data_IF_823013436892
#
_entry.id   IF_823013436892
#
_cell.length_a   1.000
_cell.length_b   1.000
_cell.length_c   1.000
_cell.angle_alpha   90.00
_cell.angle_beta   90.00
_cell.angle_gamma   90.00
#
_symmetry.space_group_name_H-M   'P 1'
#
loop_
_entity.id
_entity.type
_entity.pdbx_description
1 polymer ?
#
# COMPACT_ATOMS: atom_id res chain seq x y z
N UNK A 1 -6.80 30.32 51.65
CA UNK A 1 -7.66 31.18 49.78
C UNK A 1 -6.47 31.35 48.68
N UNK A 2 -5.04 30.64 48.95
CA UNK A 2 -4.71 30.39 47.75
C UNK A 2 -4.50 29.13 46.99
N UNK A 3 -4.76 28.17 47.92
CA UNK A 3 -5.16 26.64 47.59
C UNK A 3 -6.47 26.96 46.37
N UNK A 4 -7.38 27.21 46.49
CA UNK A 4 -8.40 27.51 45.06
C UNK A 4 -8.36 28.28 44.12
N UNK A 5 -7.10 28.80 44.16
CA UNK A 5 -6.20 29.56 42.95
C UNK A 5 -6.01 29.10 41.96
N UNK A 6 -4.73 28.05 42.87
CA UNK A 6 -3.55 27.30 42.29
C UNK A 6 -4.29 25.90 41.82
N UNK A 7 -5.21 25.50 42.71
CA UNK A 7 -6.02 24.35 42.46
C UNK A 7 -6.97 24.18 40.52
N UNK A 8 -7.20 25.89 40.60
CA UNK A 8 -8.05 25.79 39.50
C UNK A 8 -6.79 26.27 38.07
N UNK A 9 -6.16 26.95 38.47
CA UNK A 9 -4.97 26.99 37.43
C UNK A 9 -4.63 25.84 37.08
N UNK A 10 -4.20 24.51 37.82
CA UNK A 10 -3.46 23.67 37.51
C UNK A 10 -4.61 22.67 36.77
N UNK A 11 -5.65 22.36 37.12
CA UNK A 11 -7.41 22.23 36.76
C UNK A 11 -6.98 22.71 35.04
N UNK A 12 -7.50 24.16 34.74
CA UNK A 12 -7.22 24.54 33.69
C UNK A 12 -6.19 24.55 32.70
N UNK A 13 -5.02 24.40 33.06
CA UNK A 13 -3.64 23.99 32.13
C UNK A 13 -3.55 22.44 32.05
N UNK A 14 -4.59 21.68 32.84
CA UNK A 14 -4.09 20.22 32.47
C UNK A 14 -4.92 19.78 31.09
N UNK A 15 -6.55 20.57 31.16
CA UNK A 15 -7.47 20.61 30.64
C UNK A 15 -7.15 20.74 29.35
N UNK A 16 -6.36 22.15 29.00
CA UNK A 16 -6.05 23.10 27.92
C UNK A 16 -4.77 22.50 27.52
N UNK A 17 -3.64 21.67 28.13
CA UNK A 17 -2.95 20.76 27.83
C UNK A 17 -3.04 19.72 26.81
N UNK A 18 -3.82 18.96 27.35
CA UNK A 18 -4.59 17.96 26.55
C UNK A 18 -4.97 18.29 25.20
N UNK A 19 -6.29 19.19 25.47
CA UNK A 19 -6.62 19.57 24.12
C UNK A 19 -6.09 19.99 23.18
N UNK A 20 -4.90 21.12 23.56
CA UNK A 20 -3.98 20.92 22.80
C UNK A 20 -3.50 19.91 22.24
N UNK A 21 -2.65 18.73 22.85
CA UNK A 21 -2.30 17.69 22.33
C UNK A 21 -2.69 17.22 21.13
N UNK A 22 -4.66 16.83 21.52
CA UNK A 22 -5.69 16.37 20.60
C UNK A 22 -5.56 17.27 20.00
N UNK A 23 -5.60 18.25 19.37
CA UNK A 23 -5.79 19.27 18.24
C UNK A 23 -4.26 19.35 17.53
N UNK A 24 -3.27 19.46 18.33
CA UNK A 24 -1.92 19.47 17.46
C UNK A 24 -1.46 17.92 16.56
N UNK A 25 -1.71 16.42 17.47
CA UNK A 25 -1.82 15.39 16.81
C UNK A 25 -3.28 14.75 15.92
N UNK A 26 -3.24 15.07 14.31
CA UNK A 26 -4.07 14.49 13.33
C UNK A 26 -3.79 13.20 13.83
N UNK A 27 -5.09 12.51 14.05
CA UNK A 27 -4.76 11.10 14.51
C UNK A 27 -3.78 10.21 13.49
N UNK A 28 -3.20 8.94 13.60
CA UNK A 28 -2.32 8.24 12.86
C UNK A 28 -2.68 8.02 11.72
N UNK A 29 -2.20 8.07 10.60
CA UNK A 29 -2.78 8.31 9.35
C UNK A 29 -2.85 6.67 9.47
N UNK A 30 -3.84 6.16 9.29
CA UNK A 30 -4.50 4.70 9.31
C UNK A 30 -3.35 3.45 8.04
N UNK A 31 -2.19 3.17 8.60
CA UNK A 31 -0.99 2.77 7.54
C UNK A 31 -1.42 0.84 7.75
N UNK A 32 -1.74 0.78 6.47
CA UNK A 32 -2.00 -1.09 6.47
C UNK A 32 -0.52 -1.09 6.34
N UNK A 33 -0.09 -2.57 7.28
CA UNK A 33 1.23 -2.73 7.70
C UNK A 33 1.67 -4.15 6.75
N UNK A 34 0.36 -4.38 6.57
CA UNK A 34 0.47 -6.51 5.87
C UNK A 34 -0.71 -6.73 4.94
N UNK A 35 -0.44 -7.81 4.90
CA UNK A 35 -1.98 -8.09 3.70
C UNK A 35 -2.99 -8.51 4.46
N UNK A 36 -2.77 -8.78 6.11
CA UNK A 36 -3.85 -9.79 6.89
C UNK A 36 -5.01 -7.90 6.88
N UNK A 37 -4.09 -7.28 7.20
CA UNK A 37 -4.81 -5.84 8.04
C UNK A 37 -5.44 -5.27 6.68
N UNK A 38 -4.98 -5.60 5.36
CA UNK A 38 -5.66 -5.48 4.54
C UNK A 38 -7.50 -6.09 3.82
N UNK A 39 -6.59 -7.35 4.08
CA UNK A 39 -8.12 -7.80 3.47
C UNK A 39 -9.22 -8.05 4.79
N UNK A 40 -8.28 -7.87 6.07
CA UNK A 40 -9.61 -8.37 7.28
C UNK A 40 -10.20 -6.95 8.29
N UNK A 41 -9.07 -6.30 8.63
CA UNK A 41 -9.43 -4.93 9.45
C UNK A 41 -10.00 -4.05 8.41
N UNK A 42 -9.17 -4.05 7.19
CA UNK A 42 -9.74 -2.58 6.69
C UNK A 42 -10.34 -2.72 5.30
N UNK A 43 -10.92 -4.04 5.24
CA UNK A 43 -11.71 -5.08 4.17
C UNK A 43 -11.85 -4.11 2.60
N UNK A 44 -10.39 -4.06 2.28
CA UNK A 44 -9.93 -3.51 1.35
C UNK A 44 -10.30 -4.67 0.17
N UNK A 45 -10.39 -4.22 -1.40
CA UNK A 45 -10.44 -4.96 -2.63
C UNK A 45 -8.83 -4.99 -2.98
N UNK A 46 -8.40 -6.13 -3.39
CA UNK A 46 -6.93 -6.15 -4.11
C UNK A 46 -7.13 -6.40 -5.55
N UNK A 47 -6.62 -4.86 -6.64
CA UNK A 47 -6.26 -5.15 -7.70
C UNK A 47 -5.46 -5.31 -7.96
N UNK A 48 -4.72 -6.14 -9.31
CA UNK A 48 -3.90 -6.61 -9.76
C UNK A 48 -4.30 -6.29 -11.46
N UNK A 49 -2.77 -6.42 -12.16
CA UNK A 49 -2.54 -6.18 -13.62
C UNK A 49 -2.88 -8.14 -14.09
N UNK A 50 -3.89 -7.78 -14.79
CA UNK A 50 -3.19 -9.29 -15.77
C UNK A 50 -2.53 -9.87 -16.56
N UNK A 51 -2.32 -11.17 -16.22
CA UNK A 51 -1.75 -12.05 -16.94
C UNK A 51 0.08 -11.17 -16.20
N UNK A 52 0.11 -10.24 -14.80
CA UNK A 52 1.40 -10.34 -14.46
C UNK A 52 1.95 -11.40 -13.31
N UNK A 53 3.26 -10.73 -13.21
CA UNK A 53 3.46 -12.07 -12.07
C UNK A 53 2.88 -11.94 -10.65
N UNK A 54 1.89 -11.12 -10.03
CA UNK A 54 1.19 -11.17 -8.96
C UNK A 54 0.33 -11.89 -9.26
N UNK A 55 -0.71 -11.94 -10.66
CA UNK A 55 -1.80 -12.73 -10.77
C UNK A 55 -1.36 -14.64 -10.80
N UNK A 56 -0.14 -15.02 -11.31
CA UNK A 56 0.43 -15.89 -10.91
C UNK A 56 0.69 -16.35 -9.98
N UNK A 57 1.24 -15.43 -8.80
CA UNK A 57 1.84 -15.97 -7.96
C UNK A 57 0.55 -15.83 -6.72
N UNK A 58 -0.84 -14.98 -6.87
CA UNK A 58 -1.87 -15.04 -6.04
C UNK A 58 -2.69 -16.30 -6.20
N UNK A 59 -2.41 -17.12 -7.57
CA UNK A 59 -3.46 -17.88 -8.07
C UNK A 59 -2.62 -19.23 -7.95
N UNK A 60 -1.54 -19.33 -7.69
CA UNK A 60 -0.56 -20.71 -7.27
C UNK A 60 0.50 -20.64 -6.33
N UNK A 61 -0.18 -19.71 -5.14
CA UNK A 61 0.00 -19.69 -3.62
C UNK A 61 -0.63 -20.96 -2.72
N UNK A 62 -0.29 -21.10 -1.47
CA UNK A 62 -1.03 -22.14 -0.93
C UNK A 62 -1.00 -20.91 0.85
N UNK A 63 -0.91 -19.46 0.49
CA UNK A 63 -1.12 -18.96 1.95
C UNK A 63 -2.35 -18.19 1.97
N UNK A 64 -3.08 -18.73 3.16
CA UNK A 64 -4.55 -18.09 3.35
C UNK A 64 -5.03 -16.65 3.09
N UNK A 65 -4.06 -15.66 3.41
CA UNK A 65 -3.63 -14.51 2.95
C UNK A 65 -4.04 -14.33 1.40
N UNK A 66 -3.03 -14.43 0.72
CA UNK A 66 -3.38 -15.28 -0.87
C UNK A 66 -4.37 -15.42 -1.45
N UNK A 67 -5.12 -16.71 -0.92
CA UNK A 67 -6.24 -17.65 -1.26
C UNK A 67 -6.83 -16.65 -1.28
N UNK A 68 -6.89 -15.39 -0.19
CA UNK A 68 -8.32 -15.13 0.25
C UNK A 68 -7.95 -13.75 -0.46
N UNK A 69 -7.18 -13.27 -1.11
CA UNK A 69 -6.65 -11.85 -1.94
C UNK A 69 -7.49 -12.62 -3.13
N UNK A 70 -7.07 -13.89 -3.75
CA UNK A 70 -7.18 -14.39 -5.25
C UNK A 70 -8.69 -14.85 -5.20
N UNK A 71 -9.62 -15.80 -4.21
CA UNK A 71 -10.99 -15.57 -4.16
C UNK A 71 -11.97 -14.29 -4.36
N UNK A 72 -11.39 -12.82 -3.86
CA UNK A 72 -11.85 -11.27 -4.17
C UNK A 72 -12.02 -11.42 -5.17
N UNK A 73 -10.51 -11.47 -6.20
CA UNK A 73 -10.54 -11.12 -7.15
C UNK A 73 -11.02 -11.98 -8.43
N UNK A 74 -11.54 -13.23 -8.24
CA UNK A 74 -12.06 -13.89 -9.19
C UNK A 74 -13.56 -14.16 -8.85
N UNK A 75 -13.88 -13.71 -8.19
CA UNK A 75 -15.63 -13.20 -7.71
C UNK A 75 -15.70 -12.11 -8.14
N UNK A 76 -14.68 -10.97 -8.50
CA UNK A 76 -15.19 -9.93 -9.27
C UNK A 76 -13.91 -9.42 -10.22
N UNK A 77 -14.15 -10.15 -11.61
CA UNK A 77 -13.19 -9.84 -12.72
C UNK A 77 -12.64 -8.40 -13.33
N UNK A 78 -13.99 -7.52 -12.34
CA UNK A 78 -13.24 -5.76 -12.64
C UNK A 78 -12.16 -5.59 -11.85
N UNK A 79 -11.49 -6.43 -10.86
CA UNK A 79 -9.92 -6.51 -9.96
C UNK A 79 -8.91 -6.27 -10.60
N UNK A 80 -9.42 -7.62 -11.77
CA UNK A 80 -8.07 -8.12 -12.34
C UNK A 80 -8.29 -7.10 -13.75
N UNK A 81 -7.36 -5.77 -14.28
CA UNK A 81 -7.19 -4.69 -14.94
C UNK A 81 -6.21 -5.12 -15.76
N UNK A 82 -5.68 -4.32 -17.42
CA UNK A 82 -5.38 -4.17 -18.01
C UNK A 82 -4.12 -3.99 -18.04
N UNK A 83 -3.77 -2.70 -17.29
CA UNK A 83 -3.31 -1.47 -17.33
C UNK A 83 -3.04 -1.02 -16.26
N UNK A 84 -1.52 -0.46 -15.89
CA UNK A 84 -1.08 0.38 -14.83
C UNK A 84 -2.07 1.16 -15.15
N UNK A 85 -2.35 2.32 -15.22
CA UNK A 85 -2.74 3.61 -15.52
C UNK A 85 -4.08 3.61 -15.08
N UNK A 86 -5.15 2.42 -15.36
CA UNK A 86 -6.43 2.30 -15.13
C UNK A 86 -6.61 1.67 -13.70
N UNK A 87 -5.47 0.93 -13.15
CA UNK A 87 -5.38 0.63 -11.83
C UNK A 87 -5.24 2.24 -10.96
N UNK A 88 -4.36 2.71 -11.39
CA UNK A 88 -3.78 4.18 -10.85
C UNK A 88 -5.21 5.01 -10.34
N UNK A 89 -6.40 4.76 -11.72
CA UNK A 89 -7.42 5.63 -11.90
C UNK A 89 -8.07 5.08 -10.99
N UNK A 90 -8.62 3.80 -11.30
CA UNK A 90 -9.46 3.12 -9.97
C UNK A 90 -9.13 3.20 -8.57
N UNK A 91 -7.79 3.22 -7.89
CA UNK A 91 -7.25 3.80 -6.68
C UNK A 91 -7.51 5.23 -6.30
N UNK A 92 -7.69 6.52 -7.41
CA UNK A 92 -7.55 7.58 -6.88
C UNK A 92 -9.19 7.69 -6.82
N UNK A 93 -9.63 6.96 -7.65
CA UNK A 93 -11.66 7.21 -7.00
C UNK A 93 -11.86 6.67 -6.40
N UNK A 94 -11.63 5.62 -5.74
CA UNK A 94 -12.01 4.83 -4.83
C UNK A 94 -10.69 4.40 -3.85
N UNK A 95 -11.69 4.65 -2.32
CA UNK A 95 -10.88 4.46 -0.96
C UNK A 95 -10.60 3.02 -0.58
N UNK A 96 -11.24 2.03 -1.04
CA UNK A 96 -11.90 0.77 -0.80
C UNK A 96 -11.03 0.04 -1.46
N UNK A 97 -10.22 0.50 -2.39
CA UNK A 97 -8.89 -0.79 -3.26
C UNK A 97 -7.63 -0.06 -3.10
N UNK A 98 -7.28 -1.23 -3.41
CA UNK A 98 -5.54 -1.40 -3.50
C UNK A 98 -4.69 -2.56 -4.30
N UNK A 99 -3.85 -1.45 -5.07
CA UNK A 99 -3.30 -2.64 -6.12
C UNK A 99 -2.09 -3.51 -5.50
N UNK A 100 -1.90 -4.85 -5.69
CA UNK A 100 -0.69 -5.48 -5.69
C UNK A 100 0.26 -5.63 -6.93
N UNK A 101 1.32 -5.05 -6.72
CA UNK A 101 1.90 -5.46 -7.85
C UNK A 101 3.85 -5.02 -7.47
N UNK A 102 4.47 -4.96 -8.09
CA UNK A 102 5.91 -4.32 -8.14
C UNK A 102 6.32 -2.82 -6.73
N UNK A 103 7.32 -3.60 -6.04
CA UNK A 103 7.51 -1.81 -4.98
C UNK A 103 8.43 -1.02 -6.51
N UNK A 104 8.70 -1.32 -7.21
CA UNK A 104 9.65 -0.08 -7.54
C UNK A 104 8.29 0.46 -8.99
N UNK A 105 7.53 -0.17 -9.68
CA UNK A 105 6.64 0.91 -10.13
C UNK A 105 5.36 1.84 -9.40
N UNK A 106 5.42 1.66 -8.11
CA UNK A 106 4.41 2.12 -6.93
C UNK A 106 5.82 2.75 -6.47
N UNK A 107 6.38 2.98 -6.15
CA UNK A 107 7.78 3.80 -5.45
C UNK A 107 7.19 5.10 -6.90
N UNK A 108 8.02 4.93 -8.23
CA UNK A 108 7.81 5.51 -9.58
C UNK A 108 6.36 6.49 -9.21
N UNK A 109 5.31 5.80 -9.49
CA UNK A 109 3.95 6.56 -9.27
C UNK A 109 3.64 7.12 -7.89
N UNK A 110 4.15 7.05 -6.78
CA UNK A 110 4.39 7.88 -5.74
C UNK A 110 4.84 9.07 -5.86
N UNK A 111 6.33 9.01 -6.19
CA UNK A 111 7.43 10.10 -6.88
C UNK A 111 6.83 11.21 -7.55
N UNK A 112 5.95 10.77 -9.29
CA UNK A 112 5.43 11.28 -10.11
C UNK A 112 3.97 12.02 -9.57
N UNK A 113 3.59 11.69 -8.16
CA UNK A 113 1.98 12.07 -8.08
C UNK A 113 2.82 13.55 -6.98
N UNK A 114 4.33 13.18 -6.50
CA UNK A 114 4.64 13.82 -5.37
C UNK A 114 5.35 15.64 -6.12
N UNK A 115 5.12 15.39 -7.05
CA UNK A 115 6.06 16.73 -7.83
C UNK A 115 4.72 17.27 -8.65
N UNK A 116 3.68 16.47 -8.50
CA UNK A 116 2.46 17.29 -9.19
C UNK A 116 1.16 17.94 -7.83
N UNK A 117 1.04 17.23 -7.06
CA UNK A 117 -0.61 17.42 -6.40
C UNK A 117 0.64 18.04 -4.61
N UNK A 118 -0.15 18.91 -4.11
CA UNK A 118 -0.48 19.51 -3.11
C UNK A 118 -0.16 18.55 -1.77
N UNK A 119 -0.81 17.39 -1.95
CA UNK A 119 -0.61 16.53 -1.06
C UNK A 119 -0.80 14.84 -1.87
N UNK A 120 0.39 13.99 -1.15
CA UNK A 120 0.43 12.44 -1.59
C UNK A 120 -0.83 11.78 -1.37
N UNK A 121 -1.16 11.81 -2.81
CA UNK A 121 -2.55 10.91 -2.88
C UNK A 121 -2.25 9.37 -2.78
N UNK A 122 -1.07 8.86 -3.24
CA UNK A 122 -0.32 7.35 -2.80
C UNK A 122 0.21 7.42 -1.66
N UNK A 123 -0.15 6.10 -1.03
CA UNK A 123 0.50 5.47 0.11
C UNK A 123 1.00 3.84 -0.01
N UNK A 124 2.32 3.30 0.47
CA UNK A 124 2.60 2.03 0.34
C UNK A 124 2.81 1.63 1.14
N UNK A 125 2.42 0.07 1.42
CA UNK A 125 2.19 -0.65 2.71
C UNK A 125 3.81 -0.64 3.09
N UNK A 126 3.97 -1.00 4.32
CA UNK A 126 5.33 -0.64 5.19
C UNK A 126 6.14 -1.96 4.89
N UNK A 127 5.51 -2.77 4.77
CA UNK A 127 6.24 -4.53 4.49
C UNK A 127 5.75 -4.56 3.33
N UNK A 128 7.18 -4.91 2.21
CA UNK A 128 6.81 -6.12 0.83
C UNK A 128 6.42 -7.38 0.88
N UNK A 129 5.38 -7.74 0.10
CA UNK A 129 4.80 -9.16 0.84
C UNK A 129 5.67 -10.54 0.18
N UNK A 130 6.74 -9.96 -0.80
CA UNK A 130 7.95 -10.78 -1.31
C UNK A 130 8.99 -9.97 -2.16
N UNK A 131 9.84 -10.64 -1.99
CA UNK A 131 11.35 -10.16 -2.54
C UNK A 131 11.41 -10.88 -4.10
N UNK A 132 11.10 -10.09 -4.93
CA UNK A 132 11.20 -10.16 -6.61
C UNK A 132 12.39 -9.57 -6.86
N UNK A 133 12.89 -11.03 -7.80
CA UNK A 133 14.59 -9.95 -8.22
C UNK A 133 14.31 -10.05 -9.77
N UNK A 134 14.51 -8.98 -10.80
CA UNK A 134 14.75 -9.28 -11.94
C UNK A 134 15.71 -9.28 -12.47
N UNK A 135 15.75 -10.18 -13.69
CA UNK A 135 16.99 -10.78 -14.58
C UNK A 135 16.06 -10.75 -16.38
N UNK A 136 16.93 -10.90 -17.01
CA UNK A 136 16.93 -10.74 -18.43
C UNK A 136 16.61 -12.43 -19.03
N UNK A 137 15.84 -12.05 -20.05
CA UNK A 137 15.24 -13.77 -20.26
C UNK A 137 15.41 -13.72 -22.09
N UNK A 138 16.25 -14.61 -22.06
CA UNK A 138 16.80 -15.00 -23.38
C UNK A 138 16.26 -16.47 -24.50
N UNK A 139 16.46 -15.77 -25.48
CA UNK A 139 15.77 -17.30 -26.41
C UNK A 139 16.77 -18.63 -26.02
N UNK A 140 15.99 -19.77 -26.11
CA UNK A 140 16.42 -20.93 -25.66
C UNK A 140 17.69 -21.11 -26.66
N UNK A 141 19.03 -21.44 -26.33
CA UNK A 141 19.87 -21.65 -27.44
C UNK A 141 20.86 -20.77 -27.86
N UNK A 142 20.43 -19.44 -27.21
CA UNK A 142 21.41 -18.59 -27.73
C UNK A 142 23.26 -18.33 -26.29
N UNK A 143 23.53 -17.63 -27.34
CA UNK A 143 25.06 -17.78 -26.65
C UNK A 143 25.16 -16.35 -25.88
N UNK A 144 24.14 -15.79 -25.59
CA UNK A 144 24.15 -14.21 -24.78
C UNK A 144 24.21 -14.18 -23.84
N UNK A 145 23.82 -15.17 -22.72
CA UNK A 145 23.99 -15.31 -21.36
C UNK A 145 25.54 -15.35 -20.98
N UNK A 146 26.16 -15.61 -21.28
CA UNK A 146 27.88 -15.67 -20.97
C UNK A 146 28.55 -14.01 -21.13
N UNK A 147 27.70 -13.20 -22.14
CA UNK A 147 28.56 -11.95 -22.11
C UNK A 147 27.93 -10.52 -21.50
N UNK A 148 26.67 -11.35 -20.95
CA UNK A 148 25.75 -10.46 -19.18
C UNK A 148 26.45 -10.88 -18.40
N UNK A 149 27.16 -12.00 -17.68
CA UNK A 149 27.71 -12.54 -16.66
C UNK A 149 29.36 -11.53 -16.71
N UNK A 150 29.48 -10.99 -17.22
CA UNK A 150 30.75 -9.84 -17.20
C UNK A 150 30.82 -8.68 -17.27
N UNK A 151 29.31 -8.27 -16.50
CA UNK A 151 28.78 -6.91 -16.28
C UNK A 151 28.19 -6.83 -14.39
#
# INVERSE_FOLDING_TARGET
MVFWWLFSLCTVATYSGNLIAFLTFPGKPSTVNNLHAFLYERNMDPIIEKNSYSDQALGNSRMPDFLEAWRRIQNNDALRVDTFDEILRMISSSSTVGHIGGTAAMQSAIAQDSVGATACRYTMMRQPMEKVNYAWAFPKGTNYPPLFDKW
#
